data_IF_997217155443
#
_entry.id   IF_997217155443
#
_cell.length_a   1.000
_cell.length_b   1.000
_cell.length_c   1.000
_cell.angle_alpha   90.00
_cell.angle_beta   90.00
_cell.angle_gamma   90.00
#
_symmetry.space_group_name_H-M   'P 1'
#
loop_
_entity.id
_entity.type
_entity.pdbx_description
1 polymer ?
#
# COMPACT_ATOMS: atom_id res chain seq x y z
N UNK A 1 -3.57 -4.84 34.27
CA UNK A 1 -3.05 -6.07 33.64
C UNK A 1 -3.69 -5.55 32.37
N UNK A 2 -2.65 -5.28 31.26
CA UNK A 2 -3.34 -5.27 29.87
C UNK A 2 -2.81 -6.63 29.27
N UNK A 3 -4.07 -6.67 28.91
CA UNK A 3 -4.97 -8.32 28.51
C UNK A 3 -4.18 -8.32 27.02
N UNK A 4 -3.54 -8.77 26.39
CA UNK A 4 -2.63 -8.92 25.42
C UNK A 4 -3.66 -9.62 24.48
N UNK A 5 -4.72 -9.11 23.88
CA UNK A 5 -5.64 -10.22 23.03
C UNK A 5 -4.92 -10.23 21.82
N UNK A 6 -4.58 -11.60 21.56
CA UNK A 6 -3.68 -12.59 21.06
C UNK A 6 -4.84 -12.10 19.39
N UNK A 7 -4.17 -11.24 18.83
CA UNK A 7 -5.36 -11.50 17.52
C UNK A 7 -4.79 -12.50 16.63
N UNK A 8 -5.18 -13.59 16.60
CA UNK A 8 -4.70 -14.80 15.85
C UNK A 8 -4.20 -14.39 14.43
N UNK A 9 -3.47 -14.58 14.38
CA UNK A 9 -3.01 -13.63 12.59
C UNK A 9 -3.80 -14.57 10.98
N UNK A 10 -4.44 -13.19 11.18
CA UNK A 10 -4.97 -13.11 9.82
C UNK A 10 -4.64 -12.95 8.85
N UNK A 11 -2.97 -12.77 8.90
CA UNK A 11 -2.36 -13.13 7.77
C UNK A 11 -2.35 -14.69 6.96
N UNK A 12 -3.49 -15.31 6.53
CA UNK A 12 -3.56 -16.29 5.36
C UNK A 12 -4.92 -17.01 5.22
N UNK A 13 -6.13 -16.11 5.60
CA UNK A 13 -7.30 -16.59 4.57
C UNK A 13 -7.77 -15.74 3.59
N UNK A 14 -6.89 -16.19 2.73
CA UNK A 14 -7.72 -16.08 1.24
C UNK A 14 -8.75 -16.63 1.01
N UNK A 15 -9.65 -16.43 1.61
CA UNK A 15 -11.13 -17.87 0.57
C UNK A 15 -12.04 -17.44 1.84
N UNK A 16 -13.32 -16.80 1.04
CA UNK A 16 -14.47 -17.41 1.90
C UNK A 16 -14.99 -17.55 3.34
N UNK A 17 -14.67 -16.78 4.02
CA UNK A 17 -14.84 -16.08 5.55
C UNK A 17 -16.29 -15.57 5.58
N UNK A 18 -16.58 -16.20 6.69
CA UNK A 18 -18.30 -15.49 7.05
C UNK A 18 -18.15 -14.19 7.34
N UNK A 19 -19.39 -13.39 6.89
CA UNK A 19 -19.34 -11.98 7.46
C UNK A 19 -18.70 -11.74 8.85
N UNK A 20 -19.45 -12.59 9.93
CA UNK A 20 -18.97 -12.28 11.02
C UNK A 20 -17.83 -12.40 11.27
N UNK A 21 -16.47 -13.05 10.71
CA UNK A 21 -15.30 -13.41 11.34
C UNK A 21 -14.67 -12.01 10.65
N UNK A 22 -15.21 -11.59 9.44
CA UNK A 22 -14.45 -10.21 9.23
C UNK A 22 -14.79 -9.07 9.70
N UNK A 23 -16.25 -9.12 10.56
CA UNK A 23 -16.56 -7.89 11.33
C UNK A 23 -15.94 -8.20 12.72
N UNK A 24 -15.33 -8.96 12.98
CA UNK A 24 -14.88 -9.87 14.53
C UNK A 24 -13.97 -8.85 14.18
N UNK A 25 -12.84 -9.39 13.09
CA UNK A 25 -11.40 -8.84 12.85
C UNK A 25 -11.24 -6.96 12.39
N UNK A 26 -12.13 -6.55 12.19
CA UNK A 26 -12.82 -4.95 11.76
C UNK A 26 -13.23 -4.60 13.21
N UNK A 27 -13.93 -4.91 14.01
CA UNK A 27 -13.79 -4.23 15.77
C UNK A 27 -12.56 -4.48 16.00
N UNK A 28 -11.67 -5.12 16.03
CA UNK A 28 -10.57 -5.18 16.66
C UNK A 28 -10.38 -5.13 18.42
N UNK A 29 -11.13 -5.70 18.82
CA UNK A 29 -11.95 -6.13 19.91
C UNK A 29 -12.15 -4.86 20.85
N UNK A 30 -13.22 -4.01 19.63
CA UNK A 30 -13.84 -2.84 20.05
C UNK A 30 -15.65 -3.67 19.90
N UNK A 31 -16.10 -3.23 21.12
CA UNK A 31 -17.95 -3.45 21.54
C UNK A 31 -18.54 -3.10 20.32
N UNK A 32 -19.38 -4.09 19.76
CA UNK A 32 -20.29 -4.04 18.43
C UNK A 32 -21.46 -2.76 18.35
N UNK A 33 -22.37 -2.73 19.54
CA UNK A 33 -23.09 -1.87 19.44
C UNK A 33 -22.64 -0.39 19.84
N UNK A 34 -22.18 0.08 21.05
CA UNK A 34 -21.09 1.50 20.61
C UNK A 34 -20.35 1.70 19.10
N UNK A 35 -19.80 0.81 18.30
CA UNK A 35 -19.09 1.08 16.91
C UNK A 35 -20.00 0.97 15.90
N UNK A 36 -21.45 0.49 15.92
CA UNK A 36 -22.73 0.41 14.97
C UNK A 36 -23.25 1.73 15.00
N UNK A 37 -23.54 2.28 16.76
CA UNK A 37 -24.00 3.11 16.85
C UNK A 37 -23.46 4.58 16.09
N UNK A 38 -22.42 4.66 16.03
CA UNK A 38 -21.54 5.63 16.23
C UNK A 38 -21.71 5.79 14.38
N UNK A 39 -21.83 4.65 13.59
CA UNK A 39 -21.99 4.24 12.11
C UNK A 39 -24.16 4.80 11.74
N UNK A 40 -24.83 4.53 12.85
CA UNK A 40 -26.17 4.90 12.91
C UNK A 40 -26.50 4.20 12.31
N UNK A 41 -26.06 2.72 12.37
CA UNK A 41 -26.23 1.07 12.45
C UNK A 41 -27.63 1.13 13.81
N UNK A 42 -28.87 0.55 13.07
CA UNK A 42 -29.49 0.32 14.34
C UNK A 42 -28.74 -0.82 14.84
N UNK A 43 -29.63 -1.09 16.59
CA UNK A 43 -28.74 -2.21 17.54
C UNK A 43 -29.69 -3.45 16.33
N UNK A 44 -30.80 -3.85 15.63
CA UNK A 44 -31.34 -5.05 15.32
C UNK A 44 -30.56 -5.29 13.88
N UNK A 45 -30.01 -4.45 13.67
CA UNK A 45 -29.20 -4.70 12.18
C UNK A 45 -27.84 -4.72 12.48
N UNK A 46 -27.05 -4.75 14.06
CA UNK A 46 -25.90 -4.80 14.50
C UNK A 46 -26.19 -6.39 15.00
N UNK A 47 -26.92 -6.62 15.44
CA UNK A 47 -27.90 -8.34 15.68
C UNK A 47 -27.63 -9.14 14.86
N UNK A 48 -28.34 -8.73 13.81
CA UNK A 48 -27.89 -9.90 12.67
C UNK A 48 -26.44 -9.63 11.96
N UNK A 49 -25.82 -8.99 11.62
CA UNK A 49 -24.76 -8.89 11.21
C UNK A 49 -23.87 -9.62 12.60
N UNK A 50 -23.75 -9.74 13.78
CA UNK A 50 -23.08 -10.25 14.42
C UNK A 50 -23.59 -11.85 14.71
N UNK A 51 -24.89 -12.27 13.72
CA UNK A 51 -25.11 -13.77 13.58
C UNK A 51 -24.62 -13.91 11.74
N UNK A 52 -23.79 -13.13 11.26
CA UNK A 52 -22.93 -13.30 10.10
C UNK A 52 -24.17 -13.28 8.92
N UNK A 53 -25.10 -12.29 9.14
CA UNK A 53 -26.04 -11.66 8.30
C UNK A 53 -24.99 -10.09 7.57
N UNK A 54 -24.92 -10.76 5.81
CA UNK A 54 -24.56 -9.23 5.39
C UNK A 54 -25.49 -8.35 5.53
N UNK A 55 -25.15 -7.11 5.66
CA UNK A 55 -26.39 -5.82 5.79
C UNK A 55 -26.08 -5.13 4.76
N UNK A 56 -27.48 -4.43 4.13
CA UNK A 56 -27.71 -3.78 2.85
C UNK A 56 -26.81 -2.89 2.45
N UNK A 57 -26.74 -2.58 1.35
CA UNK A 57 -25.51 -1.39 0.35
C UNK A 57 -25.06 -0.28 0.81
N UNK A 58 -26.28 0.36 1.90
CA UNK A 58 -26.01 1.28 2.84
C UNK A 58 -25.58 1.10 3.88
N UNK A 59 -25.11 0.57 4.82
CA UNK A 59 -24.78 -0.17 5.97
C UNK A 59 -23.28 -0.38 5.79
N UNK A 60 -23.18 -1.57 4.56
CA UNK A 60 -21.55 -1.58 3.83
C UNK A 60 -20.92 -0.62 3.44
N UNK A 61 -21.74 0.22 2.63
CA UNK A 61 -20.92 1.86 2.59
C UNK A 61 -20.56 2.42 3.50
N UNK A 62 -21.66 2.52 4.16
CA UNK A 62 -20.94 3.41 6.04
C UNK A 62 -19.63 2.13 6.45
N UNK A 63 -19.53 1.35 6.69
CA UNK A 63 -18.70 0.34 7.15
C UNK A 63 -17.06 0.47 6.15
N UNK A 64 -17.30 0.57 4.86
CA UNK A 64 -16.22 1.01 4.37
C UNK A 64 -15.79 1.85 4.39
N UNK A 65 -16.48 3.20 4.58
CA UNK A 65 -15.80 4.75 4.43
C UNK A 65 -15.48 4.96 6.23
N UNK A 66 -15.74 4.31 7.00
CA UNK A 66 -15.46 4.73 8.27
C UNK A 66 -14.16 3.75 8.22
N UNK A 67 -14.23 2.13 8.21
CA UNK A 67 -13.27 1.67 8.61
C UNK A 67 -11.83 1.69 7.39
N UNK A 68 -12.18 2.04 6.10
CA UNK A 68 -11.21 2.24 4.90
C UNK A 68 -11.53 0.66 4.13
N UNK A 69 -12.01 -0.29 4.66
CA UNK A 69 -12.34 -1.27 3.92
C UNK A 69 -12.72 -1.22 2.58
N UNK A 70 -12.23 -2.64 1.68
CA UNK A 70 -12.71 -2.45 0.38
C UNK A 70 -14.11 -3.32 0.54
N UNK A 71 -14.92 -3.10 -0.39
CA UNK A 71 -16.37 -3.50 -0.38
C UNK A 71 -16.37 -4.79 -0.65
N UNK A 72 -15.85 -5.26 -2.01
CA UNK A 72 -15.47 -6.60 -2.15
C UNK A 72 -14.94 -7.90 -1.09
N UNK A 73 -14.07 -7.23 -0.47
CA UNK A 73 -13.21 -7.73 0.44
C UNK A 73 -14.48 -8.09 1.62
N UNK A 74 -15.31 -6.82 2.08
CA UNK A 74 -15.90 -7.17 3.57
C UNK A 74 -17.78 -7.57 3.00
N UNK A 75 -17.71 -8.13 1.67
CA UNK A 75 -18.95 -8.51 1.13
C UNK A 75 -18.31 -10.32 0.83
N UNK A 76 -17.60 -10.95 0.09
CA UNK A 76 -17.20 -12.07 -0.15
C UNK A 76 -15.84 -12.54 0.45
N UNK A 77 -14.96 -12.06 1.10
CA UNK A 77 -13.83 -12.09 1.77
C UNK A 77 -12.77 -12.38 1.03
N UNK A 78 -12.80 -12.04 -0.81
CA UNK A 78 -11.85 -12.04 -1.45
C UNK A 78 -11.29 -10.51 -1.68
N UNK A 79 -9.75 -10.55 -2.48
CA UNK A 79 -8.98 -9.49 -2.63
C UNK A 79 -8.29 -9.02 -0.88
N UNK A 80 -7.52 -8.10 -0.83
CA UNK A 80 -6.96 -7.15 0.26
C UNK A 80 -8.51 -6.70 1.11
N UNK A 81 -8.05 -6.50 2.06
CA UNK A 81 -9.27 -6.23 3.35
C UNK A 81 -8.90 -4.70 3.08
N UNK A 82 -7.85 -3.90 3.15
CA UNK A 82 -8.33 -1.92 3.24
C UNK A 82 -7.35 -2.03 1.70
N UNK A 83 -8.00 -0.39 1.95
CA UNK A 83 -8.11 0.57 0.45
C UNK A 83 -6.59 0.76 0.72
N UNK A 84 -5.18 0.59 -0.02
CA UNK A 84 -4.22 1.14 -0.09
C UNK A 84 -3.79 1.32 -1.77
N UNK A 85 -3.45 2.97 -1.99
CA UNK A 85 -2.79 3.08 -3.23
C UNK A 85 -1.31 2.67 -3.26
N UNK A 86 -1.10 1.96 -5.01
CA UNK A 86 0.14 2.06 -4.94
C UNK A 86 0.93 1.72 -5.74
N UNK A 87 1.38 3.31 -5.82
CA UNK A 87 2.18 3.69 -7.00
C UNK A 87 3.01 3.02 -8.00
N UNK A 88 2.76 3.00 -9.46
CA UNK A 88 3.36 2.74 -10.29
C UNK A 88 4.54 2.58 -10.02
N UNK A 89 4.76 3.75 -9.83
CA UNK A 89 6.83 4.62 -9.89
C UNK A 89 6.73 6.06 -8.71
N UNK A 90 7.90 6.48 -8.95
CA UNK A 90 8.03 7.47 -7.99
C UNK A 90 7.41 9.36 -8.56
N UNK A 91 7.12 9.04 -9.72
CA UNK A 91 6.61 10.28 -9.86
C UNK A 91 5.00 9.99 -9.87
N UNK A 92 4.71 8.65 -10.29
CA UNK A 92 3.00 8.73 -9.70
C UNK A 92 3.03 9.19 -8.32
N UNK A 93 3.76 8.49 -7.46
CA UNK A 93 3.90 8.32 -5.92
C UNK A 93 3.63 9.87 -5.45
N UNK A 94 4.65 10.66 -6.26
CA UNK A 94 4.95 12.12 -5.96
C UNK A 94 3.30 13.01 -6.24
N UNK A 95 2.61 12.63 -7.25
CA UNK A 95 1.95 13.18 -7.74
C UNK A 95 0.36 13.14 -6.87
N UNK A 96 0.38 11.86 -6.67
CA UNK A 96 -0.44 11.51 -5.38
C UNK A 96 -0.87 12.08 -4.28
N UNK A 97 0.83 12.28 -3.56
CA UNK A 97 0.69 12.43 -2.88
C UNK A 97 0.51 14.24 -2.23
N UNK A 98 0.84 14.80 -3.75
CA UNK A 98 0.84 16.12 -4.15
C UNK A 98 -0.68 16.57 -3.88
N UNK A 99 -1.54 15.82 -4.90
CA UNK A 99 -3.31 15.74 -4.68
C UNK A 99 -3.93 15.44 -3.36
N UNK A 100 -3.35 14.70 -2.80
CA UNK A 100 -3.89 14.31 -1.46
C UNK A 100 -3.51 15.25 -0.12
N UNK A 101 -2.36 16.08 -0.58
CA UNK A 101 -2.16 17.18 0.45
C UNK A 101 -2.70 18.36 -0.11
N UNK A 102 -2.80 18.76 -1.33
CA UNK A 102 -3.45 20.02 -1.77
C UNK A 102 -5.04 19.50 -1.78
N UNK A 103 -5.55 18.90 -1.78
CA UNK A 103 -7.03 17.92 -1.48
C UNK A 103 -7.48 18.47 0.19
N UNK A 104 -7.00 18.77 0.85
CA UNK A 104 -7.31 19.02 2.48
C UNK A 104 -8.22 20.56 2.64
N UNK A 105 -8.99 19.93 3.29
CA UNK A 105 -9.97 20.86 3.80
C UNK A 105 -10.48 20.48 4.71
N UNK A 106 -10.19 19.45 5.91
CA UNK A 106 -10.66 19.16 7.07
C UNK A 106 -9.46 19.95 8.40
N UNK A 107 -10.25 20.53 9.33
CA UNK A 107 -9.54 21.37 10.38
C UNK A 107 -8.71 20.71 11.14
N UNK A 108 -8.75 19.03 11.22
CA UNK A 108 -7.30 18.61 11.43
C UNK A 108 -7.08 17.51 10.89
N UNK A 109 -5.78 16.81 10.69
CA UNK A 109 -5.41 15.69 10.23
C UNK A 109 -4.17 15.18 10.92
N UNK A 110 -4.08 14.03 10.89
CA UNK A 110 -3.26 12.97 11.10
C UNK A 110 -2.44 12.57 9.94
N UNK A 111 -1.28 13.01 9.48
CA UNK A 111 -0.43 12.52 8.57
C UNK A 111 0.81 11.43 9.20
N UNK A 112 1.04 10.07 8.83
CA UNK A 112 1.78 9.09 9.50
C UNK A 112 2.85 8.74 8.54
N UNK A 113 4.21 8.75 8.62
CA UNK A 113 5.23 8.37 7.72
C UNK A 113 5.89 6.97 7.82
N UNK A 114 5.36 5.84 7.51
CA UNK A 114 5.46 4.62 8.00
C UNK A 114 7.09 4.27 7.16
N UNK A 115 7.64 3.96 6.86
CA UNK A 115 8.90 3.71 6.82
C UNK A 115 10.01 2.26 7.31
N UNK A 116 10.30 1.25 6.54
CA UNK A 116 11.82 -0.29 6.62
C UNK A 116 12.77 0.86 6.40
N UNK A 117 13.16 1.83 6.10
CA UNK A 117 14.23 2.45 5.36
C UNK A 117 14.85 2.87 4.30
N UNK A 118 13.96 1.89 3.68
CA UNK A 118 14.11 1.34 1.92
C UNK A 118 12.40 1.59 1.01
N UNK A 119 11.58 1.29 2.00
CA UNK A 119 10.31 1.67 1.60
C UNK A 119 9.30 2.41 2.69
N UNK A 120 8.41 3.53 1.81
CA UNK A 120 7.51 4.38 2.65
C UNK A 120 6.06 3.88 2.52
N UNK A 121 5.32 3.89 3.09
CA UNK A 121 4.12 4.46 3.53
C UNK A 121 3.23 5.55 4.29
N UNK A 122 2.25 6.46 3.47
CA UNK A 122 2.10 7.46 3.91
C UNK A 122 0.93 7.09 4.06
N UNK A 123 -0.18 7.27 5.47
CA UNK A 123 -1.05 7.15 5.88
C UNK A 123 -1.49 8.58 6.36
N UNK A 124 -3.23 8.60 5.99
CA UNK A 124 -3.91 9.88 6.51
C UNK A 124 -5.06 9.55 6.78
N UNK A 125 -5.26 10.09 8.06
CA UNK A 125 -6.34 10.44 8.87
C UNK A 125 -7.25 11.73 9.12
N UNK A 126 -8.42 11.97 7.81
CA UNK A 126 -9.04 13.02 8.15
C UNK A 126 -10.51 12.89 8.65
N UNK A 127 -10.94 14.13 9.94
CA UNK A 127 -12.22 13.72 9.88
C UNK A 127 -13.06 13.95 8.78
N UNK A 128 -14.02 13.18 8.93
CA UNK A 128 -15.36 13.41 7.29
C UNK A 128 -16.47 13.10 8.00
N UNK A 129 -17.72 13.61 7.27
CA UNK A 129 -18.77 13.85 7.38
C UNK A 129 -19.70 12.86 6.33
N UNK A 130 -20.59 12.24 6.44
CA UNK A 130 -21.56 11.34 5.47
C UNK A 130 -23.35 11.70 5.92
N UNK A 131 -23.74 11.84 5.01
CA UNK A 131 -25.03 11.70 5.32
C UNK A 131 -25.73 10.31 5.13
N UNK A 132 -26.59 9.77 6.48
CA UNK A 132 -26.97 8.72 6.69
C UNK A 132 -28.16 8.52 6.83
N UNK A 133 -29.69 8.55 6.04
CA UNK A 133 -31.01 8.67 6.31
C UNK A 133 -31.24 10.33 6.63
N UNK A 134 -31.56 10.67 7.75
CA UNK A 134 -31.23 11.95 8.21
C UNK A 134 -30.86 12.68 9.27
N UNK A 135 -29.38 11.75 9.33
CA UNK A 135 -28.75 12.15 10.28
C UNK A 135 -27.35 12.33 9.61
N UNK A 136 -26.61 13.45 10.32
CA UNK A 136 -25.00 13.42 9.57
C UNK A 136 -24.41 12.57 10.38
N UNK A 137 -23.26 11.74 9.96
CA UNK A 137 -21.95 10.69 10.92
C UNK A 137 -20.81 11.36 10.29
N UNK A 138 -20.22 11.59 11.53
CA UNK A 138 -18.44 12.01 11.36
C UNK A 138 -18.11 10.96 11.77
N UNK A 139 -17.16 10.47 11.00
CA UNK A 139 -16.50 9.45 10.85
C UNK A 139 -14.60 9.61 10.82
N UNK A 140 -14.06 9.09 11.25
CA UNK A 140 -12.36 9.11 11.08
C UNK A 140 -12.09 8.23 9.33
N UNK A 141 -11.94 9.20 8.05
CA UNK A 141 -11.58 8.34 7.09
C UNK A 141 -9.77 7.96 6.91
N UNK A 142 -9.58 7.33 6.18
CA UNK A 142 -8.06 6.41 6.27
C UNK A 142 -7.78 6.55 4.85
N UNK A 143 -6.61 7.30 4.40
CA UNK A 143 -6.50 6.70 2.87
C UNK A 143 -4.86 6.31 3.03
N UNK A 144 -4.34 5.44 2.79
CA UNK A 144 -3.02 4.64 2.40
C UNK A 144 -2.59 5.00 1.32
N UNK A 145 -1.10 5.30 1.19
CA UNK A 145 -0.63 5.14 0.04
C UNK A 145 1.07 4.79 0.20
N UNK A 146 1.22 3.47 -0.96
CA UNK A 146 2.67 3.41 -0.73
C UNK A 146 3.18 3.28 -2.51
N UNK A 147 4.46 4.09 -2.41
CA UNK A 147 5.28 4.04 -3.35
C UNK A 147 6.61 4.26 -3.42
N UNK A 148 7.64 4.23 -4.10
CA UNK A 148 9.46 4.58 -4.12
C UNK A 148 9.45 6.09 -3.75
N UNK A 149 10.54 6.52 -2.44
CA UNK A 149 10.56 7.11 -2.02
C UNK A 149 11.71 8.02 -3.17
N UNK A 150 11.33 9.31 -3.09
CA UNK A 150 12.31 9.94 -3.90
C UNK A 150 12.41 11.35 -3.44
N UNK A 151 13.52 12.20 -4.46
CA UNK A 151 13.94 13.60 -3.64
C UNK A 151 12.87 14.05 -4.06
N UNK A 152 12.15 14.44 -4.76
CA UNK A 152 10.74 15.55 -5.38
C UNK A 152 9.87 14.55 -4.16
N UNK A 153 9.86 13.64 -3.90
CA UNK A 153 8.96 13.27 -2.90
C UNK A 153 9.10 14.22 -1.56
N UNK A 154 10.38 13.98 -0.84
CA UNK A 154 11.03 14.60 -0.06
C UNK A 154 10.47 16.13 -0.11
N UNK A 155 10.91 16.82 -1.27
CA UNK A 155 10.38 18.36 -0.98
C UNK A 155 9.46 18.86 -0.73
N UNK A 156 8.43 17.95 -1.74
CA UNK A 156 7.28 17.74 -1.54
C UNK A 156 6.42 17.85 0.16
N UNK A 157 7.21 17.05 0.93
CA UNK A 157 6.87 16.87 2.33
C UNK A 157 7.54 17.96 2.88
N UNK A 158 8.61 18.14 2.55
CA UNK A 158 9.58 18.91 3.73
C UNK A 158 9.22 20.65 3.54
N UNK A 159 8.42 20.58 2.04
CA UNK A 159 7.86 21.82 2.09
C UNK A 159 6.52 21.89 2.50
N UNK A 160 5.67 21.05 2.38
CA UNK A 160 3.97 21.00 3.05
C UNK A 160 4.21 21.15 4.89
N UNK A 161 5.28 20.47 5.14
CA UNK A 161 5.68 20.46 6.83
C UNK A 161 5.82 21.74 6.97
N UNK A 162 6.66 22.81 6.45
CA UNK A 162 7.35 24.27 6.76
C UNK A 162 6.10 25.29 7.14
N UNK A 163 4.94 24.32 6.03
CA UNK A 163 3.44 25.54 5.85
C UNK A 163 2.61 25.35 7.06
N UNK A 164 2.64 24.67 8.40
CA UNK A 164 2.23 23.79 9.05
C UNK A 164 1.90 24.89 9.86
N UNK A 165 3.04 25.72 10.51
CA UNK A 165 2.91 26.77 11.48
C UNK A 165 1.98 27.93 10.79
N UNK A 166 1.98 28.29 9.81
CA UNK A 166 1.22 29.28 8.80
C UNK A 166 -0.15 29.59 8.75
N UNK A 167 -0.90 28.37 8.76
CA UNK A 167 -1.92 27.70 8.56
C UNK A 167 -3.04 27.35 9.44
N UNK A 168 -4.31 27.98 9.44
CA UNK A 168 -4.89 27.77 10.43
C UNK A 168 -5.26 26.31 10.65
N UNK A 169 -4.89 25.96 9.63
CA UNK A 169 -5.46 23.90 10.11
C UNK A 169 -4.13 23.37 11.05
N UNK A 170 -4.78 22.22 12.17
CA UNK A 170 -3.62 21.90 12.99
C UNK A 170 -3.32 20.15 12.09
N UNK A 171 -2.19 20.31 11.31
CA UNK A 171 -1.47 19.02 10.46
C UNK A 171 -0.57 18.46 11.76
N UNK A 172 -0.88 17.08 12.45
CA UNK A 172 0.00 16.58 13.17
C UNK A 172 0.94 15.74 12.31
N UNK A 173 1.53 15.31 12.65
CA UNK A 173 2.80 14.74 11.34
C UNK A 173 3.41 13.16 12.95
N UNK A 174 3.50 12.14 12.19
CA UNK A 174 3.85 10.80 13.03
C UNK A 174 5.19 10.01 12.10
N UNK A 175 5.88 10.06 13.01
CA UNK A 175 6.72 9.05 12.02
C UNK A 175 6.73 7.56 12.90
N UNK A 176 6.67 6.86 12.04
CA UNK A 176 6.78 5.15 12.65
C UNK A 176 7.87 4.28 12.00
N UNK A 177 8.77 3.66 12.35
CA UNK A 177 9.97 2.80 11.71
C UNK A 177 8.88 1.56 12.01
N UNK A 178 8.70 1.04 10.91
CA UNK A 178 8.04 -0.24 10.61
C UNK A 178 9.05 -1.54 10.28
N UNK A 179 9.03 -3.22 10.60
CA UNK A 179 10.13 -4.10 10.29
C UNK A 179 8.91 -4.29 8.82
N UNK A 180 10.39 -4.41 8.29
CA UNK A 180 10.36 -5.10 6.72
C UNK A 180 9.16 -6.26 6.16
N UNK A 181 8.47 -6.83 7.41
CA UNK A 181 7.77 -7.51 7.00
C UNK A 181 6.16 -7.37 7.10
N UNK A 182 6.12 -6.69 8.34
CA UNK A 182 4.86 -5.59 8.92
C UNK A 182 4.34 -4.59 7.81
N UNK A 183 5.41 -4.20 6.94
CA UNK A 183 5.52 -3.13 6.07
C UNK A 183 4.38 -3.52 4.85
N UNK A 184 5.33 -4.90 4.58
CA UNK A 184 4.75 -5.63 3.50
C UNK A 184 3.43 -5.97 3.70
N UNK A 185 3.11 -6.19 4.90
CA UNK A 185 1.57 -6.23 4.97
C UNK A 185 0.41 -5.33 5.38
N UNK A 186 1.16 -4.49 5.56
CA UNK A 186 0.38 -2.80 4.97
C UNK A 186 -0.02 -2.81 4.04
N UNK A 187 1.48 -2.75 2.68
CA UNK A 187 0.99 -2.41 1.31
C UNK A 187 0.48 -3.21 0.77
N UNK A 188 0.30 -4.85 1.33
CA UNK A 188 -0.34 -5.73 0.92
C UNK A 188 -2.29 -5.23 1.12
N UNK A 189 -2.52 -4.18 1.76
CA UNK A 189 -4.12 -4.03 2.73
C UNK A 189 -4.27 -4.97 3.53
N UNK A 190 -3.05 -5.58 4.16
CA UNK A 190 -3.68 -6.86 5.81
C UNK A 190 -4.00 -6.30 6.90
N UNK A 191 -3.69 -4.86 7.07
CA UNK A 191 -3.46 -4.65 8.10
C UNK A 191 -4.40 -3.31 8.59
N UNK A 192 -5.44 -3.15 9.55
CA UNK A 192 -6.56 -2.09 9.80
C UNK A 192 -5.22 -0.86 10.00
N UNK A 193 -6.09 0.52 9.19
CA UNK A 193 -5.52 1.37 9.41
C UNK A 193 -5.58 1.59 11.83
N UNK A 194 -7.11 1.62 11.86
CA UNK A 194 -7.46 2.27 13.12
C UNK A 194 -6.50 1.31 14.23
N UNK A 195 -6.35 -0.14 13.92
CA UNK A 195 -5.27 -0.76 14.96
C UNK A 195 -3.63 -0.16 14.41
N UNK A 196 -3.29 -0.01 13.38
CA UNK A 196 -2.00 0.46 13.29
C UNK A 196 -1.82 2.05 13.83
N UNK A 197 -2.80 2.70 13.52
CA UNK A 197 -2.22 4.03 13.98
C UNK A 197 -3.12 4.73 15.66
N UNK A 198 -4.35 3.53 15.94
CA UNK A 198 -4.92 4.24 16.91
C UNK A 198 -6.12 5.40 16.37
N UNK A 199 -7.24 5.91 17.59
CA UNK A 199 -7.76 6.84 17.49
C UNK A 199 -7.90 7.91 18.31
N UNK A 200 -6.51 7.70 19.69
CA UNK A 200 -5.99 8.95 20.25
C UNK A 200 -7.29 8.48 21.62
N UNK A 201 -8.31 7.89 21.49
CA UNK A 201 -9.40 7.49 22.17
C UNK A 201 -9.64 6.67 23.34
N UNK A 202 -9.06 5.54 21.89
CA UNK A 202 -10.10 4.32 22.42
C UNK A 202 -9.32 2.50 22.26
N UNK A 203 -8.64 3.33 20.75
CA UNK A 203 -7.69 2.45 20.44
C UNK A 203 -6.24 2.87 20.23
N UNK A 204 -5.51 1.87 21.36
CA UNK A 204 -3.99 2.24 21.50
C UNK A 204 -3.10 1.94 20.24
N UNK A 205 -2.41 2.60 19.67
CA UNK A 205 -1.53 2.00 18.29
C UNK A 205 -0.76 0.93 18.36
N UNK A 206 -0.80 0.17 17.38
CA UNK A 206 0.24 -1.36 17.51
C UNK A 206 1.63 -0.19 16.57
N UNK A 207 1.84 0.47 16.11
CA UNK A 207 2.75 1.07 16.08
C UNK A 207 3.53 2.30 17.08
N UNK A 208 4.49 1.95 16.89
CA UNK A 208 5.53 3.32 17.71
C UNK A 208 5.24 4.36 17.19
N UNK A 209 4.26 5.22 17.45
CA UNK A 209 4.62 6.82 17.13
C UNK A 209 5.41 7.76 17.48
N UNK A 210 5.54 8.38 16.67
CA UNK A 210 6.75 9.57 16.97
C UNK A 210 5.96 10.87 16.42
N UNK A 211 5.87 11.91 17.18
CA UNK A 211 5.49 13.05 16.65
C UNK A 211 6.79 13.92 16.22
N UNK A 212 6.59 14.62 15.11
CA UNK A 212 7.44 14.84 13.79
C UNK A 212 7.53 16.38 13.96
N UNK A 213 8.84 16.84 14.65
CA UNK A 213 9.31 18.14 15.05
C UNK A 213 10.31 18.29 13.91
N UNK A 214 10.82 17.76 13.26
CA UNK A 214 11.99 18.12 12.30
C UNK A 214 11.56 16.92 11.20
N UNK A 215 11.12 17.46 9.80
CA UNK A 215 10.69 16.39 9.15
C UNK A 215 12.34 16.21 8.52
N UNK A 216 13.25 16.97 8.17
CA UNK A 216 14.19 16.55 7.66
C UNK A 216 15.21 15.18 8.34
N UNK A 217 15.37 15.07 9.35
CA UNK A 217 16.05 14.00 10.61
C UNK A 217 15.13 13.35 10.23
N UNK A 218 13.72 13.11 10.19
CA UNK A 218 12.94 11.86 9.64
C UNK A 218 13.61 11.22 8.44
N UNK A 219 12.91 12.12 7.31
CA UNK A 219 13.47 11.29 5.73
C UNK A 219 14.75 11.81 4.89
N UNK A 220 15.64 12.41 5.51
CA UNK A 220 16.85 12.48 5.16
C UNK A 220 17.62 11.48 5.41
N UNK A 221 17.68 10.32 6.09
CA UNK A 221 18.04 8.89 6.47
C UNK A 221 17.46 8.20 4.76
N UNK A 222 16.15 8.51 4.76
CA UNK A 222 15.23 7.23 4.22
C UNK A 222 15.81 7.99 2.52
N UNK A 223 16.31 9.04 2.22
CA UNK A 223 16.93 9.55 1.02
C UNK A 223 18.07 9.22 0.37
N UNK A 224 19.03 9.41 1.94
CA UNK A 224 20.26 9.03 1.68
C UNK A 224 20.60 7.10 1.07
N UNK A 225 19.81 6.81 1.95
CA UNK A 225 19.71 4.97 1.52
C UNK A 225 19.11 4.56 0.76
N UNK A 226 18.84 5.38 -0.74
CA UNK A 226 18.15 5.46 -1.85
C UNK A 226 19.63 5.37 -2.89
N UNK A 227 20.13 6.77 -2.12
CA UNK A 227 21.23 7.56 -3.35
C UNK A 227 22.15 6.41 -2.74
N UNK A 228 22.51 5.78 -1.73
CA UNK A 228 24.07 4.86 -1.64
C UNK A 228 23.72 3.30 -2.14
N UNK A 229 22.66 2.80 -2.72
CA UNK A 229 21.78 1.91 -2.88
C UNK A 229 22.37 1.57 -4.32
N UNK A 230 23.92 1.14 -4.83
CA UNK A 230 24.23 1.12 -6.08
C UNK A 230 23.17 0.18 -7.14
N UNK A 231 23.36 1.15 -8.41
CA UNK A 231 22.44 0.48 -9.36
C UNK A 231 22.57 -0.88 -9.73
N UNK A 232 22.34 -2.06 -8.84
CA UNK A 232 21.93 -3.63 -8.84
C UNK A 232 20.20 -3.12 -9.11
N UNK A 233 19.77 -3.65 -10.44
CA UNK A 233 18.62 -3.53 -10.97
C UNK A 233 17.91 -4.99 -10.38
N UNK A 234 17.84 -5.44 -9.01
CA UNK A 234 17.62 -6.56 -9.09
C UNK A 234 15.84 -6.49 -9.19
N UNK A 235 14.99 -5.27 -9.49
CA UNK A 235 13.66 -5.36 -10.32
C UNK A 235 14.24 -5.76 -11.69
N UNK A 236 13.11 -6.99 -12.00
CA UNK A 236 13.07 -7.27 -13.63
C UNK A 236 12.29 -6.42 -14.16
N UNK A 237 13.47 -5.26 -14.97
CA UNK A 237 12.55 -4.42 -16.05
C UNK A 237 11.16 -5.46 -16.93
N UNK A 238 10.18 -5.49 -17.26
CA UNK A 238 9.41 -5.92 -17.73
C UNK A 238 9.19 -5.72 -19.49
N UNK A 239 9.52 -4.34 -19.49
CA UNK A 239 9.45 -4.31 -21.18
C UNK A 239 10.43 -4.40 -21.48
N UNK A 240 11.70 -4.13 -20.66
CA UNK A 240 13.02 -5.11 -21.46
C UNK A 240 12.71 -6.81 -21.50
N UNK A 241 11.78 -6.97 -20.42
CA UNK A 241 12.28 -8.21 -20.77
C UNK A 241 10.99 -9.00 -21.76
N UNK A 242 10.00 -8.12 -22.05
CA UNK A 242 8.98 -8.56 -23.56
C UNK A 242 10.11 -8.46 -24.67
N UNK A 243 11.33 -7.25 -24.71
CA UNK A 243 11.49 -6.85 -26.32
C UNK A 243 12.54 -8.09 -25.92
N UNK A 244 13.19 -8.48 -25.12
CA UNK A 244 14.22 -9.82 -25.26
C UNK A 244 13.74 -10.77 -26.12
N UNK A 245 12.21 -11.07 -25.06
CA UNK A 245 11.61 -12.24 -25.36
C UNK A 245 11.05 -12.57 -26.84
N UNK A 246 10.69 -10.77 -27.54
CA UNK A 246 9.96 -10.83 -28.72
C UNK A 246 11.62 -11.14 -30.07
N UNK A 247 12.43 -10.21 -29.73
CA UNK A 247 13.82 -10.74 -30.35
C UNK A 247 14.87 -11.98 -30.29
N UNK A 248 14.60 -12.64 -29.13
CA UNK A 248 15.65 -13.81 -29.26
C UNK A 248 14.05 -14.51 -30.25
N UNK A 249 12.92 -14.76 -29.96
CA UNK A 249 11.96 -15.89 -30.62
C UNK A 249 12.16 -15.81 -31.60
N UNK A 250 12.30 -13.78 -32.45
CA UNK A 250 12.59 -13.56 -34.14
C UNK A 250 14.46 -14.49 -34.60
N UNK A 251 14.63 -14.29 -33.59
CA UNK A 251 15.96 -15.08 -34.06
C UNK A 251 16.13 -16.13 -34.24
N UNK A 252 15.26 -17.03 -33.17
CA UNK A 252 15.78 -18.50 -33.05
C UNK A 252 14.55 -18.86 -34.28
N UNK A 253 13.22 -18.75 -34.22
CA UNK A 253 12.55 -18.88 -35.62
C UNK A 253 12.53 -18.85 -37.05
N UNK A 254 14.00 -17.79 -37.19
CA UNK A 254 14.48 -18.30 -38.37
C UNK A 254 16.28 -18.63 -38.42
N UNK A 255 16.92 -19.22 -37.64
CA UNK A 255 17.97 -19.76 -37.49
C UNK A 255 18.19 -20.76 -36.60
N UNK A 256 17.51 -21.06 -36.00
CA UNK A 256 17.33 -22.44 -35.05
C UNK A 256 15.97 -22.56 -34.43
N UNK A 257 15.35 -23.10 -35.55
CA UNK A 257 14.07 -23.08 -35.19
C UNK A 257 13.40 -24.70 -34.17
N UNK A 258 14.40 -25.75 -34.33
CA UNK A 258 14.73 -26.35 -33.49
C UNK A 258 14.58 -26.60 -31.81
N UNK A 259 15.02 -25.64 -31.65
CA UNK A 259 15.29 -24.96 -30.02
C UNK A 259 13.70 -25.95 -28.89
N UNK A 260 14.55 -26.28 -27.79
CA UNK A 260 13.28 -26.45 -26.63
C UNK A 260 13.01 -25.34 -26.06
N UNK A 261 12.65 -25.36 -25.62
CA UNK A 261 11.53 -24.18 -24.58
C UNK A 261 13.01 -24.04 -23.53
N UNK A 262 13.89 -25.24 -23.01
CA UNK A 262 14.35 -24.77 -21.81
C UNK A 262 15.83 -24.40 -22.18
N UNK A 263 16.14 -24.60 -23.51
CA UNK A 263 17.23 -23.97 -24.14
C UNK A 263 16.71 -22.50 -24.84
N UNK A 264 15.99 -21.98 -25.08
CA UNK A 264 14.87 -20.69 -25.42
C UNK A 264 15.00 -19.76 -24.29
N UNK A 265 14.93 -20.32 -22.69
CA UNK A 265 14.75 -19.89 -21.66
C UNK A 265 16.28 -19.13 -21.12
N UNK A 266 16.96 -19.88 -21.78
CA UNK A 266 18.54 -20.12 -21.25
C UNK A 266 18.88 -18.37 -21.93
N UNK A 267 18.41 -18.69 -23.42
CA UNK A 267 19.23 -17.21 -24.63
C UNK A 267 18.32 -15.94 -23.42
N UNK A 268 16.98 -16.06 -23.35
CA UNK A 268 16.35 -14.94 -22.56
C UNK A 268 17.15 -14.10 -21.45
N UNK A 269 17.24 -15.42 -21.06
CA UNK A 269 18.50 -15.12 -19.36
C UNK A 269 19.42 -14.24 -19.89
N UNK A 270 20.17 -14.67 -21.13
CA UNK A 270 21.87 -14.54 -21.35
C UNK A 270 21.28 -12.82 -21.95
N UNK A 271 20.68 -12.87 -22.52
CA UNK A 271 20.59 -11.21 -23.48
C UNK A 271 19.59 -10.16 -22.50
N UNK A 272 18.52 -10.82 -21.69
CA UNK A 272 18.05 -10.03 -20.46
C UNK A 272 19.27 -9.62 -19.75
N UNK A 273 20.23 -10.07 -19.40
CA UNK A 273 21.35 -9.92 -18.06
C UNK A 273 22.63 -9.38 -18.86
N UNK A 274 22.65 -9.48 -20.32
CA UNK A 274 23.17 -8.60 -21.11
C UNK A 274 22.97 -7.20 -20.95
N UNK A 275 22.01 -6.99 -21.50
CA UNK A 275 21.24 -5.54 -21.54
C UNK A 275 21.17 -4.74 -20.67
N UNK A 276 20.61 -5.26 -19.42
CA UNK A 276 20.46 -4.89 -18.43
C UNK A 276 22.26 -4.03 -17.69
N UNK A 277 23.35 -4.98 -17.95
CA UNK A 277 24.65 -4.66 -18.06
C UNK A 277 25.12 -3.36 -18.35
N UNK A 278 24.61 -3.47 -19.76
CA UNK A 278 25.29 -2.14 -21.05
C UNK A 278 24.43 -1.97 -21.07
N UNK A 279 23.26 -1.36 -20.47
CA UNK A 279 22.69 -0.55 -20.90
C UNK A 279 22.08 -0.74 -22.60
N UNK A 280 22.40 -1.75 -23.22
CA UNK A 280 21.97 -2.16 -24.62
C UNK A 280 20.26 -2.12 -25.41
N UNK A 281 20.65 -1.74 -26.12
CA UNK A 281 19.40 -2.27 -26.56
C UNK A 281 19.04 -3.95 -27.10
N UNK A 282 17.89 -4.23 -26.74
CA UNK A 282 17.72 -5.91 -26.78
C UNK A 282 18.30 -6.20 -28.71
N UNK A 283 17.28 -5.48 -29.48
CA UNK A 283 17.41 -6.13 -31.20
C UNK A 283 19.46 -6.24 -31.27
N UNK A 284 19.85 -4.91 -31.04
CA UNK A 284 21.58 -5.04 -31.38
C UNK A 284 22.27 -6.09 -30.56
N UNK A 285 21.51 -6.04 -29.13
CA UNK A 285 22.34 -7.64 -28.26
C UNK A 285 22.08 -8.70 -28.76
N UNK A 286 20.46 -9.08 -29.12
CA UNK A 286 19.97 -10.38 -29.73
C UNK A 286 20.95 -10.49 -31.13
N UNK A 287 21.30 -9.44 -32.04
CA UNK A 287 22.06 -10.00 -33.57
C UNK A 287 23.57 -9.72 -33.12
N UNK A 288 24.15 -9.35 -32.38
CA UNK A 288 25.83 -9.38 -31.72
C UNK A 288 25.66 -10.96 -30.63
N UNK A 289 25.00 -10.97 -29.95
CA UNK A 289 25.14 -12.62 -29.05
C UNK A 289 24.96 -13.34 -29.32
N UNK A 290 23.18 -13.59 -29.90
CA UNK A 290 22.95 -14.79 -30.19
C UNK A 290 23.75 -15.82 -31.12
N UNK A 291 24.45 -15.31 -32.06
CA UNK A 291 25.21 -16.76 -32.94
C UNK A 291 26.38 -16.84 -32.67
N UNK A 292 26.81 -16.09 -31.30
CA UNK A 292 28.05 -17.21 -30.22
C UNK A 292 27.53 -18.09 -29.24
N UNK A 293 25.92 -17.89 -29.08
CA UNK A 293 25.85 -18.85 -27.70
C UNK A 293 24.78 -19.64 -28.29
N UNK A 294 24.50 -19.96 -29.54
CA UNK A 294 24.05 -20.67 -30.68
C UNK A 294 24.95 -21.88 -30.39
N UNK A 295 26.41 -21.71 -30.79
CA UNK A 295 27.43 -22.33 -30.68
C UNK A 295 27.62 -23.20 -29.03
N UNK A 296 27.29 -22.65 -28.62
CA UNK A 296 27.42 -23.45 -26.67
C UNK A 296 26.13 -24.17 -26.48
N UNK A 297 25.02 -24.34 -27.11
CA UNK A 297 23.81 -24.74 -26.27
C UNK A 297 23.38 -25.93 -27.29
#
# INVERSE_FOLDING_TARGET
MSYYYYHPYYAQQSGLSPFKDRLDYLLAGRKLYPWAANLGISRGAAEKMQKGQTPGSEILKAISLQEGVELTWLVTGEGRAFRIYNASDSNDFSEQIMRMLASQRADTQNIYLCHDNQRIVIAVSTEKEYQYRSEIIQYQAWELYSGKFSQTLYDIIAKHFSLRDSEEREVNWYNAYVRPAELTSIIKGEMQPLILFGDQKRVSPLLTLVQVHDINKVLKPLLDNMTVSPTCSDSISSDLLYNVIDEVNFFCDRQAPSLNMKQRAKLYTAIYNHCQRASSDPQNSAASILPSLLDVI
#
